data_IF_788850424085
#
_entry.id   IF_788850424085
#
_cell.length_a   1.000
_cell.length_b   1.000
_cell.length_c   1.000
_cell.angle_alpha   90.00
_cell.angle_beta   90.00
_cell.angle_gamma   90.00
#
_symmetry.space_group_name_H-M   'P 1'
#
loop_
_entity.id
_entity.type
_entity.pdbx_description
1 polymer ?
#
# COMPACT_ATOMS: atom_id res chain seq x y z
N UNK A 1 -15.50 18.60 10.23
CA UNK A 1 -14.81 18.32 9.17
C UNK A 1 -15.50 18.38 7.95
N UNK A 2 -16.40 16.92 7.59
CA UNK A 2 -17.27 16.82 6.70
C UNK A 2 -17.97 17.89 5.96
N UNK A 3 -18.39 18.91 6.66
CA UNK A 3 -18.55 20.05 5.71
C UNK A 3 -17.92 20.51 5.13
N UNK A 4 -16.49 21.14 5.20
CA UNK A 4 -15.72 21.36 4.97
C UNK A 4 -15.23 21.07 3.24
N UNK A 5 -14.94 20.03 3.31
CA UNK A 5 -14.74 19.09 2.23
C UNK A 5 -16.09 19.15 1.01
N UNK A 6 -16.83 18.89 1.35
CA UNK A 6 -18.13 19.13 0.95
C UNK A 6 -18.42 20.81 -0.20
N UNK A 7 -17.98 21.52 0.51
CA UNK A 7 -17.65 23.00 0.12
C UNK A 7 -16.58 23.06 -0.57
N UNK A 8 -15.32 22.09 -0.84
CA UNK A 8 -14.17 21.97 -1.70
C UNK A 8 -13.80 21.81 -2.72
N UNK A 9 -15.49 20.51 -3.10
CA UNK A 9 -15.29 19.40 -3.55
C UNK A 9 -16.42 20.37 -4.69
N UNK A 10 -17.80 21.00 -4.30
CA UNK A 10 -18.77 21.76 -5.31
C UNK A 10 -17.80 23.04 -5.26
N UNK A 11 -16.72 23.67 -4.91
CA UNK A 11 -16.16 24.74 -5.56
C UNK A 11 -14.70 24.11 -6.73
N UNK A 12 -14.44 23.49 -6.63
CA UNK A 12 -13.75 22.40 -7.77
C UNK A 12 -14.57 22.08 -8.95
N UNK A 13 -15.84 21.57 -8.97
CA UNK A 13 -16.89 21.21 -9.68
C UNK A 13 -17.45 22.75 -10.54
N UNK A 14 -17.76 23.64 -9.67
CA UNK A 14 -18.28 25.21 -10.48
C UNK A 14 -16.92 25.83 -11.16
N UNK A 15 -15.38 25.90 -10.96
CA UNK A 15 -14.59 26.59 -11.48
C UNK A 15 -14.18 25.69 -12.83
N UNK A 16 -14.55 24.67 -12.99
CA UNK A 16 -14.49 23.82 -14.02
C UNK A 16 -15.38 24.09 -15.17
N UNK A 17 -15.91 25.14 -15.34
CA UNK A 17 -16.89 25.51 -16.30
C UNK A 17 -16.43 24.65 -17.80
N UNK A 18 -16.87 23.70 -18.00
CA UNK A 18 -17.11 22.98 -19.14
C UNK A 18 -18.44 23.01 -19.69
N UNK A 19 -18.66 23.91 -20.73
CA UNK A 19 -19.34 23.99 -21.73
C UNK A 19 -19.83 22.82 -22.51
N UNK A 20 -21.41 22.70 -22.33
CA UNK A 20 -21.82 21.24 -22.87
C UNK A 20 -21.58 21.28 -24.82
N UNK A 21 -20.41 20.54 -24.91
CA UNK A 21 -19.60 20.24 -25.59
C UNK A 21 -18.85 18.75 -25.76
N UNK A 22 -19.14 18.06 -26.17
CA UNK A 22 -18.22 16.15 -26.67
C UNK A 22 -17.08 17.09 -26.56
N UNK A 23 -15.81 16.22 -25.52
CA UNK A 23 -14.60 17.01 -26.04
C UNK A 23 -13.85 16.24 -27.32
N UNK A 24 -13.15 16.55 -28.10
CA UNK A 24 -12.06 16.04 -29.17
C UNK A 24 -11.79 15.06 -29.05
N UNK A 25 -12.19 14.40 -30.28
CA UNK A 25 -11.68 12.92 -30.30
C UNK A 25 -10.23 12.54 -29.71
N UNK A 26 -9.08 12.93 -29.80
CA UNK A 26 -7.99 13.68 -29.83
C UNK A 26 -7.56 13.58 -27.92
N UNK A 27 -8.88 13.77 -27.19
CA UNK A 27 -8.48 13.45 -25.48
C UNK A 27 -7.52 12.40 -24.98
N UNK A 28 -6.49 12.84 -24.43
CA UNK A 28 -6.31 11.85 -23.78
C UNK A 28 -7.09 10.48 -22.92
N UNK A 29 -6.53 9.70 -22.89
CA UNK A 29 -7.66 8.51 -22.21
C UNK A 29 -8.21 8.64 -20.91
N UNK A 30 -6.94 9.44 -19.92
CA UNK A 30 -7.13 9.51 -19.02
C UNK A 30 -8.41 10.61 -18.41
N UNK A 31 -8.92 11.63 -19.78
CA UNK A 31 -9.64 13.22 -20.01
C UNK A 31 -10.94 12.30 -19.89
N UNK A 32 -10.92 11.06 -20.90
CA UNK A 32 -12.05 10.66 -21.31
C UNK A 32 -12.89 10.27 -20.05
N UNK A 33 -12.73 9.93 -18.55
CA UNK A 33 -13.51 9.66 -17.68
C UNK A 33 -14.46 10.72 -17.40
N UNK A 34 -15.70 10.59 -17.68
CA UNK A 34 -16.71 11.31 -17.63
C UNK A 34 -16.98 10.15 -15.79
N UNK A 35 -16.89 10.83 -14.99
CA UNK A 35 -17.36 10.41 -13.69
C UNK A 35 -18.65 10.90 -13.91
N UNK A 36 -19.80 10.05 -13.91
CA UNK A 36 -20.72 9.97 -14.00
C UNK A 36 -21.49 9.74 -12.70
N UNK A 37 -21.28 10.66 -11.56
CA UNK A 37 -21.86 10.85 -10.45
C UNK A 37 -23.89 10.42 -10.50
N UNK A 38 -23.95 8.95 -10.70
CA UNK A 38 -25.04 8.27 -10.05
C UNK A 38 -24.68 7.98 -8.61
N UNK A 39 -25.73 8.86 -8.15
CA UNK A 39 -25.99 8.48 -6.37
C UNK A 39 -25.04 8.40 -5.77
N UNK A 40 -24.83 9.64 -4.90
CA UNK A 40 -23.90 10.50 -4.09
C UNK A 40 -24.11 8.85 -2.67
N UNK A 41 -24.97 8.21 -2.71
CA UNK A 41 -24.74 7.05 -1.65
C UNK A 41 -24.28 5.57 -2.01
N UNK A 42 -23.56 5.73 -3.44
CA UNK A 42 -22.81 4.20 -3.82
C UNK A 42 -21.86 4.51 -4.16
N UNK A 43 -20.57 5.07 -3.64
CA UNK A 43 -19.39 4.91 -3.56
C UNK A 43 -18.59 3.47 -3.38
N UNK A 44 -18.73 3.06 -4.50
CA UNK A 44 -18.10 1.52 -4.46
C UNK A 44 -16.81 1.66 -3.63
N UNK A 45 -17.03 0.59 -2.31
CA UNK A 45 -15.93 0.58 -1.64
C UNK A 45 -14.92 -0.07 -2.53
N UNK A 46 -13.90 0.44 -2.41
CA UNK A 46 -12.63 -0.07 -3.68
C UNK A 46 -11.82 -0.77 -2.31
N UNK A 47 -11.13 -1.94 -2.13
CA UNK A 47 -9.94 -2.31 -1.56
C UNK A 47 -8.27 -1.87 -1.92
N UNK A 48 -7.72 -0.82 -1.22
CA UNK A 48 -6.41 -0.71 -1.50
C UNK A 48 -5.28 -1.89 -0.24
N UNK A 49 -4.14 -1.72 -0.71
CA UNK A 49 -3.17 -2.49 -0.23
C UNK A 49 -1.83 -1.69 -0.43
N UNK A 50 -1.30 -2.27 1.00
CA UNK A 50 -0.31 -1.65 1.22
C UNK A 50 0.69 -2.82 1.62
N UNK A 51 2.38 -2.96 1.46
CA UNK A 51 3.05 -3.82 2.16
C UNK A 51 3.88 -2.91 3.29
N UNK A 52 4.26 -3.88 3.73
CA UNK A 52 5.06 -2.85 5.40
C UNK A 52 6.18 -2.86 5.75
N UNK A 53 6.93 -3.33 4.76
CA UNK A 53 8.55 -2.85 5.18
C UNK A 53 9.14 -2.04 4.37
N UNK A 54 10.24 -0.97 4.95
CA UNK A 54 9.88 0.09 3.65
C UNK A 54 9.14 0.91 2.71
N UNK A 55 7.63 0.29 3.13
CA UNK A 55 6.49 0.92 2.62
C UNK A 55 5.51 2.08 3.67
N UNK A 56 5.12 1.36 5.04
CA UNK A 56 4.56 2.05 5.76
C UNK A 56 5.62 1.93 6.83
N UNK A 57 6.46 1.41 7.01
CA UNK A 57 7.36 1.22 8.06
C UNK A 57 9.15 1.71 7.41
N UNK A 58 10.14 2.32 7.81
CA UNK A 58 11.19 2.73 7.37
C UNK A 58 12.89 2.35 8.18
N UNK A 59 13.56 1.65 7.29
CA UNK A 59 14.79 1.31 7.54
C UNK A 59 15.80 2.40 7.16
N UNK A 60 17.34 2.21 7.73
CA UNK A 60 18.29 2.55 6.90
C UNK A 60 19.60 1.35 7.83
N UNK A 61 20.04 1.12 6.38
CA UNK A 61 21.43 0.40 6.54
C UNK A 61 22.84 1.60 6.81
N UNK A 62 23.16 0.83 7.97
CA UNK A 62 24.94 1.09 8.28
C UNK A 62 25.84 0.79 7.63
N UNK A 63 26.90 1.76 7.49
CA UNK A 63 27.96 1.64 6.94
C UNK A 63 28.29 -0.12 7.63
N UNK A 64 28.33 -0.69 8.92
CA UNK A 64 28.86 -1.74 8.95
C UNK A 64 27.87 -3.04 8.60
N UNK A 65 26.56 -2.72 8.16
CA UNK A 65 25.91 -3.65 7.79
C UNK A 65 24.50 -3.81 8.81
N UNK A 66 24.18 -3.30 10.00
CA UNK A 66 23.23 -3.07 10.84
C UNK A 66 22.55 -2.35 9.91
N UNK A 67 20.68 -2.63 10.29
CA UNK A 67 19.74 -2.14 9.97
C UNK A 67 19.21 -1.40 10.81
N UNK A 68 18.65 -0.32 10.77
CA UNK A 68 18.36 0.60 12.40
C UNK A 68 16.69 0.76 11.53
N UNK A 69 15.51 0.45 12.54
CA UNK A 69 13.98 1.09 12.00
C UNK A 69 14.01 3.03 12.25
N UNK A 70 13.75 3.63 11.63
CA UNK A 70 13.57 4.73 11.03
C UNK A 70 12.74 5.24 11.72
N UNK A 71 10.81 4.54 11.96
CA UNK A 71 9.69 4.92 12.28
C UNK A 71 9.24 5.09 10.57
N UNK A 72 7.45 5.36 11.38
CA UNK A 72 6.57 5.12 10.44
C UNK A 72 6.75 6.03 8.65
N UNK A 73 6.93 5.25 7.84
CA UNK A 73 6.58 6.39 6.79
C UNK A 73 5.59 7.43 6.38
N UNK A 74 5.49 8.60 6.90
CA UNK A 74 3.85 9.20 6.93
C UNK A 74 3.27 9.60 6.00
N UNK A 75 4.56 9.63 4.58
CA UNK A 75 3.45 9.89 3.49
C UNK A 75 2.78 8.90 3.41
N UNK A 76 2.74 7.39 3.40
CA UNK A 76 2.27 6.55 2.94
C UNK A 76 1.18 5.79 4.05
N UNK A 77 1.29 6.35 5.37
CA UNK A 77 0.26 6.21 6.59
C UNK A 77 -0.55 7.69 5.88
N UNK A 78 -0.15 8.73 5.90
CA UNK A 78 -1.46 9.78 5.61
C UNK A 78 -2.32 9.32 4.33
N UNK A 79 -1.38 8.83 3.22
CA UNK A 79 -2.17 7.78 2.03
C UNK A 79 -3.07 7.10 2.46
N UNK A 80 -3.10 6.02 3.50
CA UNK A 80 -3.85 4.54 3.81
C UNK A 80 -4.89 5.61 4.65
N UNK A 81 -4.66 6.44 5.42
CA UNK A 81 -5.34 7.53 6.45
C UNK A 81 -6.58 7.82 5.52
N UNK A 82 -6.33 8.77 4.37
CA UNK A 82 -7.02 9.16 3.35
C UNK A 82 -7.82 8.49 2.73
N UNK A 83 -7.55 7.10 2.06
CA UNK A 83 -8.26 6.27 1.26
C UNK A 83 -9.48 5.80 2.53
N UNK A 84 -9.15 5.75 3.62
CA UNK A 84 -9.83 5.02 4.38
C UNK A 84 -11.06 6.34 5.31
N UNK A 85 -10.72 7.26 5.14
CA UNK A 85 -12.01 8.51 5.44
C UNK A 85 -12.71 8.80 4.16
N UNK A 86 -12.19 8.62 2.85
CA UNK A 86 -13.01 8.17 1.15
C UNK A 86 -13.67 7.32 1.44
N UNK A 87 -13.79 6.16 2.22
CA UNK A 87 -14.66 5.21 2.69
C UNK A 87 -14.02 3.47 1.99
N UNK A 88 -12.87 4.01 1.78
CA UNK A 88 -12.22 2.72 1.18
C UNK A 88 -11.97 1.93 2.13
N UNK A 89 -11.83 -0.01 1.64
CA UNK A 89 -11.11 -0.53 2.85
C UNK A 89 -9.77 -0.59 2.30
N UNK A 90 -8.68 -0.12 3.70
CA UNK A 90 -7.35 -0.50 3.74
C UNK A 90 -6.86 -1.91 4.49
N UNK A 91 -5.76 -2.51 3.17
CA UNK A 91 -5.52 -3.78 3.57
C UNK A 91 -3.83 -3.71 3.91
N UNK A 92 -3.28 -4.20 4.92
CA UNK A 92 -1.81 -4.94 4.76
C UNK A 92 -1.59 -6.39 4.30
N UNK A 93 -0.75 -6.16 3.23
CA UNK A 93 0.13 -7.78 2.72
C UNK A 93 1.44 -7.52 2.78
N UNK A 94 1.87 -8.35 3.56
CA UNK A 94 3.05 -8.47 4.55
C UNK A 94 3.75 -9.50 3.77
N UNK A 95 5.12 -9.94 3.19
CA UNK A 95 6.29 -11.11 3.19
C UNK A 95 6.65 -11.72 4.12
N UNK A 96 6.35 -10.80 5.36
CA UNK A 96 6.54 -11.75 6.74
C UNK A 96 5.59 -12.71 6.86
N UNK A 97 6.24 -13.46 8.52
CA UNK A 97 5.00 -14.48 8.68
C UNK A 97 4.84 -14.56 9.83
N UNK A 98 3.33 -14.87 10.02
CA UNK A 98 2.47 -14.57 11.71
C UNK A 98 3.16 -15.38 12.87
N UNK A 99 4.38 -16.53 12.72
CA UNK A 99 4.79 -16.62 13.48
C UNK A 99 6.08 -15.85 14.12
N UNK A 100 6.51 -15.20 13.10
CA UNK A 100 8.00 -14.34 13.37
C UNK A 100 7.69 -13.29 13.06
N UNK A 101 6.79 -12.45 13.80
CA UNK A 101 6.18 -10.98 13.16
C UNK A 101 7.08 -9.96 13.32
N UNK A 102 8.32 -9.82 14.43
CA UNK A 102 9.33 -8.93 14.62
C UNK A 102 10.40 -9.15 13.46
N UNK A 103 10.93 -10.80 12.83
CA UNK A 103 11.56 -10.44 11.89
C UNK A 103 11.67 -9.95 10.46
N UNK A 104 12.61 -9.50 9.95
CA UNK A 104 14.09 -9.20 10.22
C UNK A 104 14.62 -8.44 11.37
N UNK A 105 13.76 -7.57 12.02
CA UNK A 105 13.99 -6.64 12.79
C UNK A 105 13.42 -6.58 14.61
N UNK A 106 14.17 -6.83 15.89
CA UNK A 106 13.65 -6.81 16.35
C UNK A 106 13.35 -5.64 17.32
N UNK A 107 13.78 -4.68 17.11
CA UNK A 107 13.32 -2.83 17.10
C UNK A 107 12.11 -2.23 16.25
N UNK A 108 11.70 -3.21 15.60
CA UNK A 108 10.75 -2.75 14.42
C UNK A 108 9.34 -3.16 15.17
N UNK A 109 8.19 -2.52 14.92
CA UNK A 109 6.79 -2.52 15.80
C UNK A 109 6.52 -4.18 14.43
N UNK A 110 5.41 -4.83 14.75
CA UNK A 110 5.13 -6.06 14.04
C UNK A 110 3.79 -5.09 12.83
N UNK A 111 3.39 -5.29 12.05
CA UNK A 111 1.94 -4.66 11.80
C UNK A 111 0.76 -4.31 12.85
N UNK A 112 0.75 -5.32 13.11
CA UNK A 112 -0.98 -5.09 14.50
C UNK A 112 0.01 -3.99 15.42
N UNK A 113 1.27 -4.21 16.07
CA UNK A 113 1.76 -3.28 17.06
C UNK A 113 1.76 -1.67 16.51
N UNK A 114 1.95 -1.46 15.22
CA UNK A 114 2.03 -0.37 14.10
C UNK A 114 0.81 0.34 14.13
N UNK A 115 -0.40 -0.56 14.11
CA UNK A 115 -2.18 -0.21 13.42
C UNK A 115 -2.23 0.00 15.17
N UNK A 116 -2.37 -0.58 15.88
CA UNK A 116 -2.66 -0.07 17.41
C UNK A 116 -1.91 1.00 17.70
N UNK A 117 -0.93 1.11 17.53
CA UNK A 117 0.34 2.58 18.14
C UNK A 117 -0.66 4.09 17.64
N UNK A 118 -0.54 3.54 15.59
CA UNK A 118 -0.82 4.99 15.19
C UNK A 118 -2.41 5.34 15.12
N UNK A 119 -3.20 3.91 15.50
CA UNK A 119 -4.93 3.85 15.39
C UNK A 119 -4.80 3.75 14.12
N UNK A 120 -4.46 3.09 13.30
CA UNK A 120 -4.82 3.02 12.01
C UNK A 120 -5.91 2.40 11.38
N UNK A 121 -6.94 2.53 10.22
CA UNK A 121 -7.82 2.23 10.20
C UNK A 121 -7.81 0.96 9.24
N UNK A 122 -6.95 -0.27 9.86
CA UNK A 122 -7.04 -1.00 9.15
C UNK A 122 -7.61 -2.50 9.54
N UNK A 123 -8.40 -3.28 8.56
CA UNK A 123 -9.36 -4.33 8.91
C UNK A 123 -8.49 -5.81 8.69
N UNK A 124 -7.81 -5.75 7.49
CA UNK A 124 -7.13 -6.90 7.68
C UNK A 124 -5.28 -6.85 7.07
N UNK A 125 -4.97 -7.27 7.80
CA UNK A 125 -3.29 -7.65 7.70
C UNK A 125 -3.12 -9.33 7.15
N UNK A 126 -2.50 -9.55 5.70
CA UNK A 126 -2.37 -10.79 5.51
C UNK A 126 -0.85 -11.08 5.33
N UNK A 127 -0.45 -11.64 5.88
CA UNK A 127 0.88 -12.67 5.58
C UNK A 127 1.11 -13.67 4.19
N UNK A 128 2.25 -13.60 3.48
CA UNK A 128 2.55 -14.21 2.80
C UNK A 128 3.51 -15.41 2.64
N UNK A 129 4.17 -14.93 3.78
CA UNK A 129 5.07 -15.94 4.07
C UNK A 129 6.82 -16.18 3.06
N UNK A 130 6.81 -14.89 2.82
CA UNK A 130 7.74 -14.85 1.39
C UNK A 130 7.41 -15.22 0.44
N UNK A 131 5.98 -15.61 -0.07
CA UNK A 131 5.93 -15.73 -1.20
C UNK A 131 5.31 -14.45 -1.99
N UNK A 132 5.46 -14.52 -3.19
CA UNK A 132 4.68 -13.45 -4.09
C UNK A 132 3.13 -12.71 -3.39
N UNK A 133 3.11 -11.93 -3.13
CA UNK A 133 1.52 -11.20 -2.82
C UNK A 133 0.46 -11.30 -3.74
N UNK A 134 0.94 -11.09 -4.90
CA UNK A 134 -0.65 -11.16 -6.15
C UNK A 134 -1.50 -12.38 -6.00
N UNK A 135 -1.40 -13.35 -4.63
CA UNK A 135 -2.31 -14.42 -4.97
C UNK A 135 -3.19 -13.63 -3.99
N UNK A 136 -2.80 -13.24 -2.90
CA UNK A 136 -3.58 -12.45 -2.00
C UNK A 136 -4.51 -10.95 -2.66
N UNK A 137 -3.48 -10.18 -3.26
CA UNK A 137 -3.89 -9.27 -3.88
C UNK A 137 -5.40 -9.38 -4.55
N UNK A 138 -5.63 -10.62 -5.47
CA UNK A 138 -6.23 -10.83 -6.14
C UNK A 138 -7.65 -11.48 -5.20
N UNK A 139 -7.27 -12.23 -4.40
CA UNK A 139 -8.20 -13.14 -3.29
C UNK A 139 -9.24 -11.64 -2.93
N UNK A 140 -8.28 -10.55 -2.28
CA UNK A 140 -8.60 -9.43 -1.74
C UNK A 140 -9.59 -8.35 -2.29
N UNK A 141 -9.16 -8.67 -3.81
CA UNK A 141 -9.80 -7.69 -5.12
C UNK A 141 -9.47 -6.35 -4.85
N UNK A 142 -8.06 -6.47 -4.51
CA UNK A 142 -7.21 -5.11 -4.36
C UNK A 142 -7.51 -4.43 -6.08
N UNK A 143 -7.35 -2.98 -5.98
CA UNK A 143 -7.62 -2.10 -6.90
C UNK A 143 -5.95 -1.37 -6.80
N UNK A 144 -5.25 -1.52 -5.73
CA UNK A 144 -3.94 -0.59 -6.34
C UNK A 144 -3.42 -1.23 -4.77
N UNK A 145 -1.80 -1.12 -4.92
CA UNK A 145 -1.17 -1.86 -4.32
C UNK A 145 0.37 -1.01 -4.32
N UNK A 146 0.59 -0.70 -3.38
CA UNK A 146 2.22 -0.10 -2.99
C UNK A 146 2.91 -0.58 -2.15
N UNK A 147 4.55 -1.19 -2.64
CA UNK A 147 5.45 -2.01 -2.33
C UNK A 147 6.58 -1.34 -3.02
N UNK A 148 7.73 -1.81 -1.75
CA UNK A 148 8.97 -1.43 -2.32
C UNK A 148 9.83 -2.07 -2.94
N UNK A 149 9.50 -3.06 -3.03
CA UNK A 149 9.38 -4.30 -3.98
C UNK A 149 9.71 -4.72 -5.76
N UNK A 150 10.42 -4.19 -6.59
CA UNK A 150 10.03 -4.14 -8.00
C UNK A 150 9.39 -5.47 -8.88
N UNK A 151 10.24 -6.26 -7.91
CA UNK A 151 9.33 -7.93 -8.03
C UNK A 151 7.87 -8.09 -7.76
N UNK A 152 7.00 -7.54 -6.96
CA UNK A 152 6.07 -7.65 -6.53
C UNK A 152 5.09 -6.73 -7.24
N UNK A 153 5.85 -5.06 -7.48
CA UNK A 153 4.88 -4.42 -8.01
C UNK A 153 4.71 -4.89 -9.48
N UNK A 154 5.93 -5.49 -10.28
CA UNK A 154 5.68 -6.19 -11.39
C UNK A 154 4.24 -7.31 -11.39
N UNK A 155 4.72 -7.84 -10.82
CA UNK A 155 3.57 -8.90 -10.36
C UNK A 155 2.12 -8.63 -10.43
N UNK A 156 1.76 -7.42 -9.58
CA UNK A 156 0.81 -7.23 -9.65
C UNK A 156 0.05 -6.14 -10.71
N UNK A 157 0.98 -5.55 -11.29
CA UNK A 157 0.53 -5.30 -12.64
C UNK A 157 0.30 -5.91 -13.41
N UNK A 158 0.90 -6.92 -13.79
CA UNK A 158 0.96 -8.35 -14.88
C UNK A 158 -0.26 -9.57 -14.62
N UNK A 159 -0.54 -9.31 -13.31
CA UNK A 159 -1.95 -9.74 -12.54
C UNK A 159 -3.35 -8.79 -12.94
N UNK A 160 -3.19 -7.80 -13.57
CA UNK A 160 -3.79 -6.32 -13.85
C UNK A 160 -4.54 -5.69 -12.65
N UNK A 161 -3.82 -5.58 -11.62
CA UNK A 161 -3.42 -4.86 -10.64
C UNK A 161 -2.60 -3.61 -10.60
N UNK A 162 -3.05 -2.05 -10.45
CA UNK A 162 -2.45 -1.20 -10.36
C UNK A 162 -1.33 -1.25 -9.19
N UNK A 163 -0.14 -1.26 -9.15
CA UNK A 163 0.61 -0.85 -8.40
C UNK A 163 1.70 0.69 -8.47
N UNK A 164 1.98 0.96 -7.77
CA UNK A 164 3.24 2.15 -7.39
C UNK A 164 4.71 1.37 -6.52
N UNK A 165 5.55 1.55 -7.21
CA UNK A 165 6.91 1.62 -6.26
C UNK A 165 6.89 2.23 -5.47
N UNK A 166 7.22 1.55 -3.92
CA UNK A 166 7.97 3.19 -2.90
C UNK A 166 8.62 3.13 -2.80
N UNK A 167 9.53 4.37 -3.12
CA UNK A 167 11.12 5.46 -3.13
C UNK A 167 11.51 4.88 -2.06
N UNK A 168 12.89 3.48 -2.13
CA UNK A 168 13.57 3.53 -0.80
C UNK A 168 14.97 3.92 -0.98
N UNK A 169 15.61 5.13 -0.61
CA UNK A 169 16.97 5.43 -0.16
C UNK A 169 17.84 4.07 -0.03
N UNK A 170 18.71 4.28 -1.26
CA UNK A 170 19.67 2.76 -1.32
C UNK A 170 19.32 1.57 -1.90
N UNK A 171 20.47 0.22 -1.95
CA UNK A 171 19.97 -0.99 -1.94
C UNK A 171 19.47 -1.76 -0.47
N UNK A 172 19.14 -0.66 -0.02
CA UNK A 172 17.90 -1.82 1.31
C UNK A 172 17.36 -2.30 1.02
N UNK A 173 16.17 -2.60 -0.17
CA UNK A 173 15.62 -3.47 0.15
C UNK A 173 16.01 -5.27 -0.78
N UNK A 174 17.00 -5.39 -1.29
CA UNK A 174 17.89 -6.59 -1.54
C UNK A 174 18.37 -7.04 -0.85
N UNK A 175 19.07 -6.39 -0.07
CA UNK A 175 19.72 -6.66 1.44
C UNK A 175 18.63 -7.22 2.73
N UNK A 176 17.47 -6.87 2.64
CA UNK A 176 16.63 -7.49 3.63
C UNK A 176 15.75 -8.70 3.01
N UNK A 177 15.31 -8.70 1.77
CA UNK A 177 15.24 -9.28 1.15
C UNK A 177 15.66 -10.99 1.48
N UNK A 178 17.03 -10.66 1.20
CA UNK A 178 18.53 -11.61 1.04
C UNK A 178 18.46 -12.52 2.69
N UNK A 179 18.46 -11.41 3.77
CA UNK A 179 18.37 -11.71 4.91
C UNK A 179 17.33 -12.70 5.57
N UNK A 180 16.06 -12.26 5.19
CA UNK A 180 14.70 -12.46 5.16
C UNK A 180 14.36 -14.41 4.45
N UNK A 181 15.07 -14.38 3.53
CA UNK A 181 15.23 -15.59 2.86
C UNK A 181 16.27 -16.99 3.57
N UNK A 182 17.15 -15.99 3.61
CA UNK A 182 18.66 -16.68 4.83
C UNK A 182 17.83 -17.23 5.75
N UNK A 183 16.75 -16.53 6.61
CA UNK A 183 15.99 -17.21 7.91
C UNK A 183 15.03 -17.95 7.81
N UNK A 184 14.36 -18.04 6.94
CA UNK A 184 13.24 -18.89 6.53
C UNK A 184 13.85 -20.37 6.19
N UNK A 185 15.07 -19.85 5.40
CA UNK A 185 15.67 -21.12 4.84
C UNK A 185 16.72 -22.24 6.19
N UNK A 186 17.07 -21.33 7.00
CA UNK A 186 16.88 -21.99 8.30
C UNK A 186 16.21 -22.16 9.43
N UNK A 187 15.09 -21.81 9.26
CA UNK A 187 14.03 -22.40 9.70
C UNK A 187 13.10 -23.45 9.79
N UNK A 188 13.07 -23.80 8.17
CA UNK A 188 12.51 -25.05 7.31
C UNK A 188 13.40 -26.34 7.38
N UNK A 189 14.77 -26.40 7.83
CA UNK A 189 15.20 -27.44 8.56
C UNK A 189 14.91 -27.81 9.98
N UNK A 190 14.55 -27.20 10.95
CA UNK A 190 14.30 -27.72 12.62
C UNK A 190 12.72 -28.09 12.25
N UNK A 191 11.91 -28.06 11.46
CA UNK A 191 10.38 -28.21 11.58
C UNK A 191 10.65 -29.96 10.47
N UNK A 192 11.70 -30.91 10.39
CA UNK A 192 11.38 -31.75 9.50
C UNK A 192 12.34 -32.84 10.44
#
# INVERSE_FOLDING_TARGET
MKHIIKEWRKFLVEKRGFGEGEPPDDTPWYKKRTIVVEDEDNLEQNTYSFDFDNTLIRYKTLEDGDVVYLGPHVKYINILRQLAEDGHQVVIVTSRTPLDKKFPWDDAPTPEELVAELNLPVEIIEYTRGNLKTKKLLDLGVLHHWDDDQEEVDAAIEAGIEATKVPVPGEETQQLRDKWLNHMAKHEDETN
#
